data_IF_727847621956
#
_entry.id   IF_727847621956
#
_cell.length_a   1.000
_cell.length_b   1.000
_cell.length_c   1.000
_cell.angle_alpha   90.00
_cell.angle_beta   90.00
_cell.angle_gamma   90.00
#
_symmetry.space_group_name_H-M   'P 1'
#
loop_
_entity.id
_entity.type
_entity.pdbx_description
1 polymer ?
#
# COMPACT_ATOMS: atom_id res chain seq x y z
N UNK A 1 8.43 0.81 10.10
CA UNK A 1 8.98 1.64 9.06
C UNK A 1 8.05 2.48 8.18
N UNK A 2 8.38 3.99 8.72
CA UNK A 2 7.46 4.50 7.90
C UNK A 2 7.37 4.64 6.41
N UNK A 3 6.66 5.33 5.74
CA UNK A 3 6.27 4.85 4.37
C UNK A 3 7.55 5.45 3.34
N UNK A 4 8.92 5.99 3.99
CA UNK A 4 9.85 6.57 3.30
C UNK A 4 10.79 5.52 3.65
N UNK A 5 10.80 4.04 4.46
CA UNK A 5 11.85 3.64 5.10
C UNK A 5 12.97 4.21 5.30
N UNK A 6 13.06 5.18 5.91
CA UNK A 6 14.32 6.13 6.40
C UNK A 6 14.28 5.61 7.95
N UNK A 7 15.41 5.66 8.19
CA UNK A 7 16.05 5.69 9.83
C UNK A 7 15.39 6.89 10.79
N UNK A 8 15.30 6.72 11.95
CA UNK A 8 14.91 8.16 12.72
C UNK A 8 15.96 8.63 12.50
N UNK A 9 16.98 8.34 12.71
CA UNK A 9 18.46 9.31 12.57
C UNK A 9 18.68 10.03 11.36
N UNK A 10 18.08 9.82 9.99
CA UNK A 10 17.78 10.22 8.90
C UNK A 10 17.05 11.53 8.77
N UNK A 11 15.42 11.20 9.21
CA UNK A 11 14.71 11.52 9.19
C UNK A 11 14.87 13.12 10.77
N UNK A 12 15.75 13.04 11.90
CA UNK A 12 16.43 13.62 13.16
C UNK A 12 17.36 14.85 12.11
N UNK A 13 17.93 14.13 11.44
CA UNK A 13 18.52 15.28 10.30
C UNK A 13 17.70 15.64 9.01
N UNK A 14 16.66 15.34 8.47
CA UNK A 14 16.25 16.30 8.06
C UNK A 14 15.22 17.23 8.58
N UNK A 15 14.57 16.83 9.85
CA UNK A 15 13.75 17.74 10.63
C UNK A 15 14.36 18.79 11.43
N UNK A 16 16.00 18.32 11.86
CA UNK A 16 16.79 19.38 12.48
C UNK A 16 16.50 19.30 13.64
N UNK A 17 15.72 18.29 14.18
CA UNK A 17 15.31 17.59 15.54
C UNK A 17 15.83 16.39 16.17
N UNK A 18 15.71 16.14 17.54
CA UNK A 18 16.23 15.28 18.19
C UNK A 18 15.23 13.74 17.53
N UNK A 19 15.98 12.45 18.00
CA UNK A 19 15.21 11.53 17.91
C UNK A 19 14.12 11.03 18.97
N UNK A 20 14.34 11.82 19.89
CA UNK A 20 13.55 11.82 20.90
C UNK A 20 12.08 12.51 20.73
N UNK A 21 12.18 14.05 20.07
CA UNK A 21 11.19 14.39 19.72
C UNK A 21 10.73 13.64 18.00
N UNK A 22 11.30 13.13 17.05
CA UNK A 22 10.83 12.60 16.20
C UNK A 22 10.07 11.50 16.48
N UNK A 23 10.85 10.51 17.45
CA UNK A 23 10.07 9.48 17.99
C UNK A 23 8.78 9.43 18.70
N UNK A 24 8.50 10.85 19.58
CA UNK A 24 7.48 11.32 20.42
C UNK A 24 6.21 11.46 18.90
N UNK A 25 6.62 12.45 17.93
CA UNK A 25 5.54 12.53 17.02
C UNK A 25 5.23 11.57 16.23
N UNK A 26 6.17 10.79 15.99
CA UNK A 26 5.89 9.65 15.33
C UNK A 26 4.65 8.19 16.24
N UNK A 27 4.73 8.34 17.38
CA UNK A 27 3.81 7.83 18.51
C UNK A 27 2.31 8.26 18.02
N UNK A 28 2.85 9.77 18.37
CA UNK A 28 1.31 10.80 18.61
C UNK A 28 0.19 10.63 16.78
N UNK A 29 1.07 10.79 15.89
CA UNK A 29 0.51 10.40 14.43
C UNK A 29 -0.23 9.15 14.10
N UNK A 30 0.92 8.49 14.79
CA UNK A 30 -0.10 6.74 14.58
C UNK A 30 -1.40 6.57 15.63
N UNK A 31 -1.14 6.97 16.81
CA UNK A 31 -2.63 6.91 17.42
C UNK A 31 -3.47 8.03 16.64
N UNK A 32 -3.25 9.06 16.10
CA UNK A 32 -4.15 10.00 15.43
C UNK A 32 -5.06 9.09 14.26
N UNK A 33 -3.92 8.47 13.71
CA UNK A 33 -4.33 8.00 12.26
C UNK A 33 -5.34 6.58 12.51
N UNK A 34 -4.85 5.90 13.83
CA UNK A 34 -5.56 4.80 14.17
C UNK A 34 -6.54 5.19 14.86
N UNK A 35 -7.20 6.17 14.86
CA UNK A 35 -8.66 6.90 15.64
C UNK A 35 -9.50 6.39 15.16
N UNK A 36 -10.71 5.85 15.46
CA UNK A 36 -11.71 5.80 15.06
C UNK A 36 -12.29 6.79 14.40
N UNK A 37 -12.50 7.67 14.35
CA UNK A 37 -12.91 8.83 13.95
C UNK A 37 -11.95 9.59 13.06
N UNK A 38 -10.98 8.99 12.85
CA UNK A 38 -9.94 9.64 11.56
C UNK A 38 -10.19 8.38 10.79
N UNK A 39 -9.96 7.24 10.70
CA UNK A 39 -9.98 6.11 10.34
C UNK A 39 -11.64 6.02 9.30
N UNK A 40 -12.77 6.17 9.88
CA UNK A 40 -13.52 5.99 8.94
C UNK A 40 -14.20 7.23 7.96
N UNK A 41 -13.41 8.87 8.61
CA UNK A 41 -13.65 9.34 8.11
C UNK A 41 -12.80 9.97 6.59
N UNK A 42 -11.86 9.20 6.79
CA UNK A 42 -10.60 9.30 5.56
C UNK A 42 -10.35 8.25 5.11
N UNK A 43 -10.60 7.47 5.65
CA UNK A 43 -10.13 5.39 5.09
C UNK A 43 -11.39 5.36 4.27
N UNK A 44 -11.54 5.13 3.28
CA UNK A 44 -12.26 4.56 2.16
C UNK A 44 -12.10 3.63 1.53
N UNK A 45 -12.46 2.23 1.33
CA UNK A 45 -11.58 1.00 0.37
C UNK A 45 -12.67 1.69 -1.19
N UNK A 46 -11.63 1.37 -1.97
CA UNK A 46 -12.41 1.53 -3.49
C UNK A 46 -14.04 0.80 -3.53
N UNK A 47 -14.88 0.83 -4.53
CA UNK A 47 -15.98 0.32 -4.32
C UNK A 47 -15.55 -0.54 -5.36
N UNK A 48 -15.86 -1.52 -4.49
CA UNK A 48 -16.01 -2.63 -4.32
C UNK A 48 -16.64 -3.75 -5.62
N UNK A 49 -17.09 -2.94 -6.45
CA UNK A 49 -17.47 -3.72 -8.23
C UNK A 49 -16.63 -2.67 -9.05
N UNK A 50 -15.86 -1.89 -8.75
CA UNK A 50 -14.97 -0.98 -9.96
C UNK A 50 -14.09 -1.68 -10.09
N UNK A 51 -13.57 -2.72 -11.01
CA UNK A 51 -12.89 -3.24 -11.57
C UNK A 51 -12.42 -2.37 -12.63
N UNK A 52 -10.94 -1.79 -12.64
CA UNK A 52 -10.56 -1.50 -13.46
C UNK A 52 -10.46 -1.59 -15.22
N UNK A 53 -10.96 -0.48 -15.99
CA UNK A 53 -10.90 -1.27 -17.48
C UNK A 53 -9.40 -2.18 -18.06
N UNK A 54 -8.75 -1.48 -18.04
CA UNK A 54 -7.67 -2.47 -18.09
C UNK A 54 -7.76 -3.74 -17.76
N UNK A 55 -8.45 -4.25 -16.30
CA UNK A 55 -8.51 -5.68 -16.64
C UNK A 55 -9.89 -5.69 -17.08
N UNK A 56 -11.04 -5.22 -17.30
CA UNK A 56 -12.03 -5.95 -18.02
C UNK A 56 -11.99 -6.24 -19.31
N UNK A 57 -11.05 -4.46 -20.03
CA UNK A 57 -11.60 -5.23 -21.77
C UNK A 57 -9.93 -6.24 -22.31
N UNK A 58 -9.19 -6.61 -21.06
CA UNK A 58 -8.42 -7.84 -21.77
C UNK A 58 -8.27 -9.01 -21.55
N UNK A 59 -8.83 -9.69 -22.49
CA UNK A 59 -9.52 -10.97 -22.46
C UNK A 59 -7.86 -11.81 -21.70
N UNK A 60 -6.88 -11.52 -21.60
CA UNK A 60 -5.67 -12.00 -20.99
C UNK A 60 -6.02 -12.57 -19.47
N UNK A 61 -6.24 -10.98 -18.93
CA UNK A 61 -6.66 -10.62 -17.45
C UNK A 61 -7.38 -11.03 -17.29
N UNK A 62 -8.91 -11.02 -17.49
CA UNK A 62 -10.01 -10.85 -17.18
C UNK A 62 -10.35 -12.56 -16.25
N UNK A 63 -9.77 -13.42 -16.88
CA UNK A 63 -10.10 -15.21 -16.15
C UNK A 63 -9.16 -14.82 -14.86
N UNK A 64 -8.52 -14.27 -14.27
CA UNK A 64 -7.48 -13.95 -13.30
C UNK A 64 -7.76 -13.22 -12.42
N UNK A 65 -8.76 -11.77 -12.72
CA UNK A 65 -8.46 -10.60 -12.00
C UNK A 65 -9.75 -10.01 -11.84
N UNK A 66 -11.11 -11.14 -12.68
CA UNK A 66 -12.50 -10.35 -12.64
C UNK A 66 -12.99 -10.15 -11.63
N UNK A 67 -12.51 -10.55 -10.16
CA UNK A 67 -13.05 -10.16 -8.85
C UNK A 67 -11.92 -9.38 -8.53
N UNK A 68 -11.02 -8.90 -8.61
CA UNK A 68 -10.04 -8.01 -7.99
C UNK A 68 -10.23 -6.46 -7.91
N UNK A 69 -10.62 -6.50 -6.69
CA UNK A 69 -11.19 -4.55 -5.87
C UNK A 69 -10.16 -3.81 -5.90
N UNK A 70 -8.64 -4.42 -6.09
CA UNK A 70 -7.39 -3.64 -6.29
C UNK A 70 -5.93 -4.02 -5.80
N UNK A 71 -5.08 -3.06 -5.51
CA UNK A 71 -4.14 -3.86 -4.91
C UNK A 71 -4.06 -2.81 -3.38
N UNK A 72 -4.14 -3.50 -2.41
CA UNK A 72 -4.08 -3.08 -1.12
C UNK A 72 -2.90 -1.93 -0.61
N UNK A 73 -2.11 -1.66 -0.99
CA UNK A 73 -0.88 -1.44 -0.70
C UNK A 73 -0.37 -0.12 -1.91
N UNK A 74 -1.05 -0.30 -3.27
CA UNK A 74 -0.49 -0.22 -3.73
C UNK A 74 1.30 -0.73 -4.99
N UNK A 75 1.48 -1.17 -3.69
CA UNK A 75 2.84 -2.38 -4.04
C UNK A 75 2.64 -3.06 -5.52
N UNK A 76 3.53 -2.91 -6.12
CA UNK A 76 3.60 -3.95 -7.10
C UNK A 76 4.91 -5.07 -6.84
N UNK A 77 4.78 -6.00 -6.63
CA UNK A 77 5.39 -7.32 -6.21
C UNK A 77 5.84 -8.21 -7.67
N UNK A 78 6.97 -7.45 -7.84
CA UNK A 78 7.18 -8.82 -9.02
C UNK A 78 7.37 -10.01 -8.94
N UNK A 79 6.11 -10.56 -9.24
CA UNK A 79 6.17 -12.54 -9.52
C UNK A 79 6.77 -13.08 -10.89
N UNK A 80 7.66 -13.87 -11.12
CA UNK A 80 7.76 -14.98 -12.11
C UNK A 80 6.88 -15.99 -12.09
N UNK A 81 6.40 -16.79 -12.50
CA UNK A 81 6.40 -18.14 -12.67
C UNK A 81 7.37 -18.57 -12.73
N UNK A 82 7.94 -20.31 -12.18
CA UNK A 82 8.88 -20.81 -12.62
C UNK A 82 8.79 -21.38 -13.66
N UNK A 83 10.07 -21.80 -14.29
CA UNK A 83 9.94 -22.30 -15.49
C UNK A 83 9.27 -23.63 -15.78
N UNK A 84 9.07 -24.12 -15.11
CA UNK A 84 8.08 -25.47 -15.16
C UNK A 84 6.75 -24.92 -15.54
N UNK A 85 6.09 -24.09 -14.67
CA UNK A 85 4.68 -23.54 -15.00
C UNK A 85 4.64 -22.64 -15.78
N UNK A 86 5.29 -22.30 -16.97
CA UNK A 86 5.23 -21.59 -18.22
C UNK A 86 4.94 -22.99 -18.73
N UNK A 87 3.49 -23.04 -19.07
CA UNK A 87 2.62 -23.55 -20.34
C UNK A 87 2.99 -23.38 -21.49
N UNK A 88 3.66 -24.44 -21.79
CA UNK A 88 3.80 -24.62 -23.49
C UNK A 88 2.16 -24.60 -24.30
N UNK A 89 2.31 -23.36 -24.60
CA UNK A 89 0.92 -22.73 -25.51
C UNK A 89 1.68 -23.59 -26.72
#
# INVERSE_FOLDING_TARGET
>A
MSVTGLTIRHVGEWFQHSNATISRYFHKMLIIFSTLLFYTKYIHLPDENKIHTCIQDNTRFWPFFKDAIGALDGSHIHAAPSATDHGTF
#
